data_IF_336415069102
#
_entry.id   IF_336415069102
#
_cell.length_a   1.000
_cell.length_b   1.000
_cell.length_c   1.000
_cell.angle_alpha   90.00
_cell.angle_beta   90.00
_cell.angle_gamma   90.00
#
_symmetry.space_group_name_H-M   'P 1'
#
loop_
_entity.id
_entity.type
_entity.pdbx_description
1 polymer ?
#
# COMPACT_ATOMS: atom_id res chain seq x y z
N UNK A 1 38.76 -54.02 50.20
CA UNK A 1 38.95 -53.90 49.03
C UNK A 1 38.20 -52.76 48.02
N UNK A 2 38.03 -51.96 47.38
CA UNK A 2 37.64 -50.82 47.27
C UNK A 2 36.62 -50.88 46.38
N UNK A 3 35.51 -49.51 46.64
CA UNK A 3 34.33 -48.88 46.30
C UNK A 3 34.12 -49.89 44.48
N UNK A 4 32.84 -49.64 44.04
CA UNK A 4 31.94 -49.35 43.13
C UNK A 4 31.02 -49.89 42.68
N UNK A 5 29.62 -48.82 43.37
CA UNK A 5 28.72 -49.15 42.64
C UNK A 5 28.20 -48.26 41.93
N UNK A 6 27.78 -49.07 40.61
CA UNK A 6 27.12 -47.99 39.32
C UNK A 6 25.57 -47.82 39.73
N UNK A 7 25.55 -46.36 39.76
CA UNK A 7 23.98 -45.65 39.89
C UNK A 7 24.10 -45.24 38.02
N UNK A 8 22.82 -45.70 37.66
CA UNK A 8 22.46 -45.70 36.80
C UNK A 8 21.64 -44.17 37.03
N UNK A 9 21.46 -43.02 36.44
CA UNK A 9 20.66 -41.97 36.87
C UNK A 9 19.69 -42.29 35.54
N UNK A 10 18.60 -42.26 36.11
CA UNK A 10 17.02 -41.83 35.42
C UNK A 10 16.73 -40.41 35.44
N UNK A 11 17.06 -39.25 34.61
CA UNK A 11 16.49 -37.99 34.52
C UNK A 11 15.50 -38.12 33.90
N UNK A 12 14.49 -37.44 34.68
CA UNK A 12 13.31 -36.76 34.27
C UNK A 12 13.28 -35.76 33.73
N UNK A 13 13.53 -35.95 31.87
CA UNK A 13 13.78 -34.69 31.16
C UNK A 13 12.22 -34.05 30.96
N UNK A 14 11.99 -32.94 31.26
CA UNK A 14 10.93 -31.58 31.37
C UNK A 14 11.27 -31.71 29.75
N UNK A 15 9.71 -31.90 29.25
CA UNK A 15 9.75 -31.04 27.60
C UNK A 15 9.55 -29.48 28.12
N UNK A 16 10.65 -29.43 27.09
CA UNK A 16 10.86 -27.89 26.84
C UNK A 16 10.15 -27.54 25.51
N UNK A 17 9.21 -26.48 25.58
CA UNK A 17 8.64 -25.83 24.73
C UNK A 17 9.94 -25.46 23.57
N UNK A 18 9.08 -25.59 22.71
CA UNK A 18 9.85 -25.40 21.02
C UNK A 18 10.87 -24.19 20.99
N UNK A 19 11.90 -24.10 21.66
CA UNK A 19 12.72 -22.68 21.36
C UNK A 19 13.06 -22.47 20.24
N UNK A 20 12.47 -21.41 19.23
CA UNK A 20 12.76 -21.04 18.24
C UNK A 20 14.68 -20.96 18.07
N UNK A 21 15.27 -22.06 17.54
CA UNK A 21 16.93 -21.91 17.24
C UNK A 21 17.11 -20.11 16.75
N UNK A 22 18.70 -19.73 17.39
CA UNK A 22 19.10 -18.71 17.02
C UNK A 22 19.62 -18.23 16.05
N UNK A 23 18.83 -18.11 14.73
CA UNK A 23 19.17 -17.41 13.54
C UNK A 23 20.58 -17.09 13.72
N UNK A 24 21.52 -18.22 13.17
CA UNK A 24 23.11 -17.51 13.38
C UNK A 24 23.84 -17.77 12.25
N UNK A 25 23.46 -16.72 10.82
CA UNK A 25 24.79 -16.60 10.03
C UNK A 25 24.07 -15.75 8.69
N UNK A 26 24.43 -14.27 8.32
CA UNK A 26 24.08 -13.72 7.53
C UNK A 26 22.98 -13.25 6.92
N UNK A 27 22.35 -12.10 7.95
CA UNK A 27 21.41 -11.34 7.49
C UNK A 27 21.82 -9.63 8.05
N UNK A 28 22.31 -8.96 7.59
CA UNK A 28 22.23 -7.93 7.80
C UNK A 28 21.63 -6.71 6.53
N UNK A 29 20.22 -7.69 5.70
CA UNK A 29 19.45 -7.04 5.37
C UNK A 29 18.18 -7.03 6.29
N UNK A 30 17.84 -7.51 7.75
CA UNK A 30 17.11 -7.47 9.02
C UNK A 30 17.42 -5.80 9.46
N UNK A 31 18.53 -5.67 9.28
CA UNK A 31 18.89 -3.97 9.92
C UNK A 31 18.51 -3.33 9.12
N UNK A 32 18.30 -3.41 7.70
CA UNK A 32 17.97 -2.40 6.36
C UNK A 32 17.11 -1.05 6.74
N UNK A 33 17.06 0.07 7.04
CA UNK A 33 15.44 0.51 7.16
C UNK A 33 15.08 1.03 5.94
N UNK A 34 13.71 1.15 5.68
CA UNK A 34 12.82 1.10 4.72
C UNK A 34 12.95 2.61 4.38
N UNK A 35 13.60 3.09 3.19
CA UNK A 35 13.30 4.70 2.97
C UNK A 35 12.10 5.39 2.09
N UNK A 36 11.36 4.29 2.47
CA UNK A 36 9.91 4.81 1.33
C UNK A 36 8.95 4.51 2.17
N UNK A 37 7.51 4.94 1.68
CA UNK A 37 6.50 4.20 2.29
C UNK A 37 5.87 4.55 3.55
N UNK A 38 5.09 4.42 3.81
CA UNK A 38 4.08 4.98 5.28
C UNK A 38 5.16 3.99 6.68
N UNK A 39 5.49 3.34 6.77
CA UNK A 39 6.83 2.62 7.62
C UNK A 39 8.28 3.20 6.93
N UNK A 40 8.08 4.23 6.48
CA UNK A 40 10.21 5.05 6.71
C UNK A 40 10.44 4.73 7.36
N UNK A 41 11.52 4.42 7.87
CA UNK A 41 12.54 4.48 9.69
C UNK A 41 12.09 3.48 9.89
N UNK A 42 11.09 2.14 9.36
CA UNK A 42 11.61 0.96 10.17
C UNK A 42 12.57 -0.02 9.51
N UNK A 43 13.37 -0.67 10.35
CA UNK A 43 13.90 -2.02 9.80
C UNK A 43 12.82 -2.81 9.03
N UNK A 44 13.30 -3.38 8.10
CA UNK A 44 13.06 -4.29 7.34
C UNK A 44 12.74 -5.85 8.32
N UNK A 45 13.04 -5.64 9.09
CA UNK A 45 12.88 -7.01 10.75
C UNK A 45 11.17 -6.49 10.99
N UNK A 46 11.30 -5.05 11.32
CA UNK A 46 10.02 -4.56 12.29
C UNK A 46 9.00 -4.75 11.17
N UNK A 47 9.35 -4.24 9.81
CA UNK A 47 7.94 -3.85 8.92
C UNK A 47 7.20 -5.23 8.76
N UNK A 48 8.46 -6.68 8.61
CA UNK A 48 7.70 -7.94 8.44
C UNK A 48 6.83 -8.29 9.71
N UNK A 49 7.64 -8.47 10.54
CA UNK A 49 6.85 -8.32 12.25
C UNK A 49 5.64 -7.50 12.27
N UNK A 50 6.08 -6.57 12.09
CA UNK A 50 4.57 -5.62 12.44
C UNK A 50 3.57 -5.56 11.53
N UNK A 51 3.57 -5.44 10.01
CA UNK A 51 2.75 -5.15 8.87
C UNK A 51 3.27 -6.24 7.62
N UNK A 52 2.37 -7.47 8.03
CA UNK A 52 2.07 -8.41 7.12
C UNK A 52 1.60 -8.21 6.13
N UNK A 53 0.48 -7.44 5.66
CA UNK A 53 -0.09 -6.82 4.78
C UNK A 53 0.80 -6.24 3.75
N UNK A 54 1.24 -4.69 4.12
CA UNK A 54 2.11 -4.23 3.45
C UNK A 54 3.60 -5.00 2.97
N UNK A 55 4.04 -6.27 3.73
CA UNK A 55 5.09 -6.79 3.32
C UNK A 55 4.65 -7.72 2.17
N UNK A 56 3.07 -8.26 2.11
CA UNK A 56 2.22 -9.39 0.86
C UNK A 56 2.18 -7.74 -0.24
N UNK A 57 1.98 -6.97 0.10
CA UNK A 57 2.03 -5.47 -0.71
C UNK A 57 3.39 -4.99 -1.46
N UNK A 58 4.19 -4.91 -0.87
CA UNK A 58 5.66 -5.07 -1.70
C UNK A 58 5.45 -6.29 -2.23
N UNK A 59 5.46 -7.39 -1.91
CA UNK A 59 5.88 -8.64 -2.72
C UNK A 59 5.13 -8.70 -4.36
N UNK A 60 3.88 -7.79 -4.37
CA UNK A 60 3.04 -7.35 -5.41
C UNK A 60 3.32 -6.69 -6.78
N UNK A 61 4.32 -6.10 -6.76
CA UNK A 61 5.31 -5.38 -7.19
C UNK A 61 5.74 -5.90 -8.44
N UNK A 62 5.85 -6.19 -9.40
CA UNK A 62 6.69 -6.29 -10.57
C UNK A 62 7.85 -5.87 -10.55
N UNK A 63 8.89 -6.32 -10.89
CA UNK A 63 10.78 -6.23 -10.88
C UNK A 63 10.38 -4.74 -11.75
N UNK A 64 9.82 -3.90 -11.68
CA UNK A 64 9.59 -2.47 -12.40
C UNK A 64 11.35 -2.00 -11.89
N UNK A 65 12.46 -1.67 -12.66
CA UNK A 65 13.45 -1.40 -12.34
C UNK A 65 14.20 -0.15 -11.80
N UNK A 66 13.30 0.81 -11.45
CA UNK A 66 12.80 2.39 -10.93
C UNK A 66 12.72 2.28 -9.48
N UNK A 67 13.00 1.37 -8.43
CA UNK A 67 13.02 2.00 -6.86
C UNK A 67 13.91 1.20 -6.55
N UNK A 68 15.49 1.45 -6.44
CA UNK A 68 16.31 0.24 -5.35
C UNK A 68 15.96 0.10 -4.49
N UNK A 69 15.22 1.01 -3.43
CA UNK A 69 14.85 0.93 -2.30
C UNK A 69 13.84 -0.38 -2.17
N UNK A 70 13.08 -0.64 -2.68
CA UNK A 70 12.01 -1.41 -2.51
C UNK A 70 12.89 -2.78 -3.16
N UNK A 71 13.93 -2.94 -4.68
CA UNK A 71 14.35 -4.40 -4.71
C UNK A 71 15.00 -4.49 -3.28
N UNK A 72 15.83 -4.16 -2.10
CA UNK A 72 16.40 -4.39 -1.43
C UNK A 72 15.46 -5.00 -0.29
N UNK A 73 13.89 -4.37 -0.47
CA UNK A 73 13.06 -4.94 0.32
C UNK A 73 12.17 -6.56 0.10
N UNK A 74 12.42 -6.09 -1.20
CA UNK A 74 11.80 -7.56 -1.77
C UNK A 74 12.46 -8.57 -1.45
N UNK A 75 13.71 -8.48 -1.86
CA UNK A 75 14.93 -9.79 -1.87
C UNK A 75 15.02 -10.00 -0.51
N UNK A 76 15.35 -9.08 0.81
CA UNK A 76 14.71 -9.62 1.94
C UNK A 76 13.52 -10.34 2.14
N UNK A 77 12.38 -10.10 2.09
CA UNK A 77 11.04 -10.53 1.89
C UNK A 77 10.60 -12.40 1.34
N UNK A 78 11.33 -12.26 0.19
CA UNK A 78 11.95 -13.53 -0.44
C UNK A 78 12.68 -14.43 0.11
N UNK A 79 13.92 -14.00 0.84
CA UNK A 79 14.73 -14.55 1.19
C UNK A 79 14.48 -15.09 2.98
N UNK A 80 13.71 -14.36 3.42
CA UNK A 80 12.38 -14.46 4.87
C UNK A 80 11.19 -15.29 4.84
N UNK A 81 11.75 -16.37 3.28
CA UNK A 81 10.18 -16.71 2.72
C UNK A 81 8.95 -16.56 2.97
N UNK A 82 8.45 -15.16 2.41
CA UNK A 82 7.65 -14.34 2.52
C UNK A 82 7.10 -14.71 0.73
N UNK A 83 5.89 -15.35 0.48
CA UNK A 83 6.10 -16.26 -0.79
C UNK A 83 5.28 -14.68 -1.67
N UNK A 84 5.10 -14.60 -2.68
CA UNK A 84 4.26 -13.60 -3.67
C UNK A 84 2.53 -14.32 -3.33
N UNK A 85 1.42 -13.70 -2.66
CA UNK A 85 0.55 -13.89 -2.93
C UNK A 85 0.39 -14.23 -4.00
N UNK A 86 0.34 -15.98 -4.24
CA UNK A 86 -0.64 -16.14 -5.83
C UNK A 86 -1.89 -15.72 -5.96
N UNK A 87 -2.10 -14.22 -6.41
CA UNK A 87 -3.38 -13.71 -6.69
C UNK A 87 -3.84 -14.87 -7.55
N UNK A 88 -5.39 -14.79 -7.63
CA UNK A 88 -5.85 -15.78 -8.29
C UNK A 88 -6.14 -14.58 -9.22
N UNK A 89 -6.62 -14.95 -10.61
CA UNK A 89 -6.43 -14.45 -11.78
C UNK A 89 -7.36 -13.41 -11.62
N UNK A 90 -8.41 -13.47 -10.45
CA UNK A 90 -9.50 -12.31 -10.45
C UNK A 90 -9.16 -11.83 -9.16
N UNK A 91 -8.32 -11.57 -8.59
CA UNK A 91 -7.78 -10.45 -7.78
C UNK A 91 -7.53 -8.96 -7.84
N UNK A 92 -7.57 -7.96 -7.37
CA UNK A 92 -7.03 -6.99 -7.13
C UNK A 92 -5.71 -6.66 -7.26
N UNK A 93 -4.75 -6.33 -8.07
CA UNK A 93 -3.53 -5.91 -7.51
C UNK A 93 -3.16 -4.47 -7.53
N UNK A 94 -4.37 -3.68 -7.49
CA UNK A 94 -4.18 -2.11 -7.26
C UNK A 94 -5.40 -1.83 -6.14
N UNK A 95 -5.17 -0.28 -5.32
CA UNK A 95 -5.90 0.06 -4.48
C UNK A 95 -6.12 -0.49 -3.24
N UNK A 96 -7.08 0.21 -2.62
CA UNK A 96 -7.10 -0.53 -1.41
C UNK A 96 -7.51 -2.07 -0.75
N UNK A 97 -7.97 -2.23 -2.24
CA UNK A 97 -7.88 -3.88 -2.03
C UNK A 97 -7.34 -4.99 -2.76
N UNK A 98 -6.07 -4.89 -2.77
CA UNK A 98 -5.14 -5.49 -2.96
C UNK A 98 -5.08 -6.81 -2.22
N UNK A 99 -5.03 -7.72 -3.43
CA UNK A 99 -5.25 -9.21 -2.93
C UNK A 99 -6.59 -9.83 -3.02
N UNK A 100 -7.83 -8.86 -2.51
CA UNK A 100 -8.97 -9.32 -2.66
C UNK A 100 -9.47 -10.03 -4.34
N UNK A 101 -10.32 -11.01 -4.14
CA UNK A 101 -11.09 -11.42 -5.47
C UNK A 101 -11.89 -10.13 -5.63
N UNK A 102 -12.46 -10.03 -7.21
CA UNK A 102 -13.26 -9.28 -7.81
C UNK A 102 -14.41 -9.47 -6.94
N UNK A 103 -14.70 -10.93 -6.71
CA UNK A 103 -16.29 -11.48 -5.67
C UNK A 103 -16.11 -11.14 -4.42
N UNK A 104 -15.09 -11.12 -3.71
CA UNK A 104 -15.17 -10.23 -2.60
C UNK A 104 -15.30 -9.05 -2.03
N UNK A 105 -14.96 -8.35 -3.08
CA UNK A 105 -14.95 -6.18 -3.22
C UNK A 105 -16.52 -6.23 -3.44
N UNK A 106 -16.97 -6.98 -4.51
CA UNK A 106 -18.80 -6.97 -4.73
C UNK A 106 -19.15 -7.66 -3.67
N UNK A 107 -19.31 -8.01 -3.01
CA UNK A 107 -19.85 -8.42 -1.67
C UNK A 107 -19.98 -7.51 -0.33
N UNK A 108 -18.41 -7.31 -0.63
CA UNK A 108 -18.28 -6.34 0.70
C UNK A 108 -18.38 -4.98 0.99
N UNK A 109 -18.37 -4.52 -0.84
CA UNK A 109 -18.56 -3.08 -0.99
C UNK A 109 -18.75 -3.24 -2.31
N UNK A 110 -20.37 -3.15 -2.38
CA UNK A 110 -20.80 -2.81 -4.07
C UNK A 110 -20.63 -1.22 -4.30
N UNK A 111 -20.66 -0.70 -3.53
CA UNK A 111 -19.99 1.18 -3.94
C UNK A 111 -18.77 0.90 -4.67
N UNK A 112 -17.86 0.79 -4.39
CA UNK A 112 -16.32 0.40 -4.79
C UNK A 112 -16.35 -0.16 -6.01
N UNK A 113 -17.36 -0.77 -6.43
CA UNK A 113 -18.00 -1.45 -7.90
C UNK A 113 -18.12 -0.67 -8.68
N UNK A 114 -19.63 -0.18 -8.09
CA UNK A 114 -19.92 1.59 -9.00
C UNK A 114 -19.03 2.40 -9.39
N UNK A 115 -18.18 2.70 -8.08
CA UNK A 115 -17.35 3.97 -8.87
C UNK A 115 -16.38 2.85 -9.67
N UNK A 116 -15.70 2.08 -9.60
CA UNK A 116 -14.77 1.27 -10.92
C UNK A 116 -15.74 0.87 -12.30
N UNK A 117 -16.69 0.96 -12.41
CA UNK A 117 -17.35 1.01 -13.82
C UNK A 117 -17.27 2.01 -14.14
N UNK A 118 -17.87 3.32 -13.57
CA UNK A 118 -17.68 4.59 -13.73
C UNK A 118 -15.90 5.50 -14.05
N UNK A 119 -15.17 4.98 -13.58
CA UNK A 119 -13.85 5.19 -13.58
C UNK A 119 -13.59 4.67 -14.56
N UNK A 120 -13.58 3.44 -14.87
CA UNK A 120 -12.81 2.47 -15.97
C UNK A 120 -13.18 2.84 -17.56
N UNK A 121 -14.35 3.81 -17.82
CA UNK A 121 -14.37 4.46 -19.22
C UNK A 121 -13.19 5.72 -19.35
N UNK A 122 -12.86 6.80 -18.56
CA UNK A 122 -11.92 7.32 -18.05
C UNK A 122 -10.52 7.38 -19.24
N UNK A 123 -10.02 8.51 -19.61
CA UNK A 123 -8.67 8.27 -20.53
C UNK A 123 -7.95 7.84 -19.28
N UNK A 124 -7.72 7.85 -18.39
CA UNK A 124 -6.69 7.44 -17.58
C UNK A 124 -6.74 6.41 -17.07
N UNK A 125 -7.62 5.43 -17.36
CA UNK A 125 -8.47 4.13 -16.90
C UNK A 125 -7.14 3.00 -16.99
N UNK A 126 -6.54 2.49 -16.08
CA UNK A 126 -5.34 1.44 -16.33
C UNK A 126 -6.45 0.20 -16.75
N UNK A 127 -5.41 -0.94 -17.79
CA UNK A 127 -5.87 -1.95 -18.16
C UNK A 127 -6.71 -3.11 -16.65
N UNK A 128 -6.14 -2.53 -15.35
CA UNK A 128 -6.76 -3.48 -14.13
C UNK A 128 -8.01 -3.01 -14.05
N UNK A 129 -8.55 -1.61 -13.77
CA UNK A 129 -9.49 -1.09 -13.47
C UNK A 129 -10.51 -1.29 -14.90
N UNK A 130 -10.20 -1.60 -16.20
CA UNK A 130 -11.29 -1.83 -16.98
C UNK A 130 -11.17 -3.45 -16.92
N UNK A 131 -10.51 -4.27 -16.42
CA UNK A 131 -10.44 -5.91 -16.27
C UNK A 131 -11.64 -6.21 -15.43
N UNK A 132 -11.57 -5.22 -14.25
CA UNK A 132 -12.36 -5.60 -13.29
C UNK A 132 -14.42 -5.25 -13.42
N UNK A 133 -13.93 -3.41 -14.47
CA UNK A 133 -15.67 -3.38 -14.59
C UNK A 133 -16.01 -4.40 -15.40
N UNK A 134 -15.26 -5.07 -16.87
CA UNK A 134 -15.68 -6.35 -17.62
C UNK A 134 -15.95 -7.36 -16.93
N UNK A 135 -15.06 -7.58 -15.87
CA UNK A 135 -15.43 -8.65 -14.62
C UNK A 135 -17.38 -8.19 -14.44
N UNK A 136 -17.36 -7.23 -13.95
CA UNK A 136 -18.69 -7.31 -13.32
C UNK A 136 -19.64 -6.72 -14.19
N UNK A 137 -19.55 -6.21 -15.03
CA UNK A 137 -20.26 -6.09 -16.52
C UNK A 137 -20.77 -7.57 -16.69
N UNK A 138 -19.98 -8.69 -17.19
CA UNK A 138 -19.97 -9.71 -17.36
C UNK A 138 -20.96 -10.62 -16.25
N UNK A 139 -20.11 -10.78 -15.03
CA UNK A 139 -21.03 -11.32 -13.85
C UNK A 139 -22.41 -11.19 -12.83
N UNK A 140 -22.30 -9.29 -13.14
CA UNK A 140 -23.39 -9.07 -12.79
C UNK A 140 -24.37 -7.75 -13.77
N UNK A 141 -24.44 -8.25 -14.65
CA UNK A 141 -25.07 -7.43 -15.74
C UNK A 141 -26.57 -6.48 -15.06
N UNK A 142 -27.36 -6.92 -14.07
CA UNK A 142 -28.30 -5.92 -13.33
C UNK A 142 -27.53 -4.91 -12.82
N UNK A 143 -26.36 -5.22 -12.18
CA UNK A 143 -25.69 -4.58 -11.35
C UNK A 143 -25.35 -3.22 -12.26
N UNK A 144 -24.27 -3.62 -13.72
CA UNK A 144 -23.77 -2.27 -14.49
C UNK A 144 -24.66 -1.84 -15.41
N UNK A 145 -25.87 -2.50 -15.43
CA UNK A 145 -26.88 -1.76 -15.87
C UNK A 145 -28.06 -0.55 -15.25
N UNK A 146 -28.29 -0.84 -13.61
CA UNK A 146 -28.20 0.07 -12.87
C UNK A 146 -27.22 1.21 -12.60
N UNK A 147 -26.20 0.91 -12.72
CA UNK A 147 -25.21 1.96 -12.57
C UNK A 147 -25.02 2.80 -13.63
N UNK A 148 -25.06 2.25 -14.93
CA UNK A 148 -25.34 2.84 -16.28
C UNK A 148 -26.25 3.87 -16.22
N UNK A 149 -27.95 3.35 -15.71
CA UNK A 149 -29.06 4.27 -15.81
C UNK A 149 -29.11 5.30 -14.53
N UNK A 150 -28.54 5.64 -13.52
CA UNK A 150 -28.38 6.31 -12.67
C UNK A 150 -27.44 7.28 -12.77
N UNK A 151 -26.53 7.45 -14.34
CA UNK A 151 -26.09 8.49 -14.66
C UNK A 151 -25.72 9.53 -13.97
N UNK A 152 -23.49 9.23 -13.63
CA UNK A 152 -22.99 10.32 -13.25
C UNK A 152 -23.54 11.24 -11.98
N UNK A 153 -24.30 11.00 -11.38
CA UNK A 153 -24.54 11.48 -9.89
C UNK A 153 -24.27 11.01 -8.73
N UNK A 154 -23.02 10.57 -9.28
CA UNK A 154 -22.32 9.95 -7.64
C UNK A 154 -22.27 11.13 -6.97
N UNK A 155 -23.00 11.23 -5.96
CA UNK A 155 -22.71 11.82 -4.61
C UNK A 155 -21.38 11.47 -4.66
N UNK A 156 -20.52 12.12 -4.43
CA UNK A 156 -18.79 10.90 -3.93
C UNK A 156 -18.78 9.78 -3.35
N UNK A 157 -18.59 9.05 -3.76
CA UNK A 157 -19.16 8.05 -2.83
C UNK A 157 -17.65 7.57 -1.93
N UNK A 158 -17.99 7.72 -0.49
CA UNK A 158 -17.02 8.40 0.34
C UNK A 158 -16.59 9.58 0.19
N UNK A 159 -16.18 10.30 1.05
CA UNK A 159 -15.87 11.52 1.86
C UNK A 159 -14.30 12.06 0.39
N UNK A 160 -14.16 11.45 -0.34
CA UNK A 160 -13.29 12.22 -1.49
C UNK A 160 -14.19 12.82 -2.56
N UNK A 161 -14.17 14.16 -1.43
CA UNK A 161 -14.04 15.38 -2.16
C UNK A 161 -12.62 15.21 -3.38
N UNK A 162 -12.86 15.38 -4.44
CA UNK A 162 -11.97 15.97 -5.28
C UNK A 162 -10.39 16.48 -4.56
N UNK A 163 -10.82 17.55 -3.49
CA UNK A 163 -9.85 17.54 -2.42
C UNK A 163 -9.46 17.08 -1.39
N UNK A 164 -9.35 15.25 -1.33
CA UNK A 164 -9.06 14.74 -0.32
C UNK A 164 -7.30 14.03 -0.55
N UNK A 165 -6.55 14.07 0.68
CA UNK A 165 -5.55 13.80 0.34
C UNK A 165 -5.64 11.70 0.07
N UNK A 166 -4.85 10.94 -0.65
CA UNK A 166 -5.54 9.62 -0.97
C UNK A 166 -4.22 8.71 -0.66
N UNK A 167 -3.08 9.36 0.22
CA UNK A 167 -2.03 8.54 0.39
C UNK A 167 -1.18 8.88 1.85
N UNK A 168 -0.61 8.37 2.31
CA UNK A 168 0.13 8.86 2.70
C UNK A 168 -0.36 9.18 4.93
N UNK A 169 0.33 10.21 5.10
CA UNK A 169 -0.04 10.62 6.86
C UNK A 169 -1.37 10.87 6.84
N UNK A 170 -1.80 11.93 5.27
CA UNK A 170 -3.08 12.39 5.75
C UNK A 170 -4.05 11.97 4.38
N UNK A 171 -3.89 10.46 4.73
CA UNK A 171 -4.84 9.68 3.75
C UNK A 171 -6.82 10.07 4.43
N UNK A 172 -7.44 10.48 3.67
CA UNK A 172 -8.81 10.91 3.53
C UNK A 172 -9.26 11.69 4.36
N UNK A 173 -7.94 12.84 4.43
CA UNK A 173 -8.03 14.02 5.10
C UNK A 173 -8.22 15.21 3.66
N UNK A 174 -9.18 16.05 4.28
CA UNK A 174 -9.41 17.20 2.79
C UNK A 174 -8.05 18.23 3.00
N UNK A 175 -8.09 18.62 1.33
CA UNK A 175 -6.89 19.57 1.17
C UNK A 175 -6.97 20.55 2.03
N UNK A 176 -7.95 21.29 2.30
CA UNK A 176 -8.45 22.88 3.28
C UNK A 176 -7.65 22.09 4.62
N UNK A 177 -8.09 21.09 4.82
CA UNK A 177 -7.93 20.71 6.56
C UNK A 177 -6.12 20.32 7.07
N UNK A 178 -5.34 20.17 5.53
CA UNK A 178 -3.86 19.88 5.64
C UNK A 178 -3.41 21.62 5.21
N UNK A 179 -3.97 22.15 4.59
CA UNK A 179 -3.65 23.35 4.26
C UNK A 179 -3.63 24.40 4.98
N UNK A 180 -4.57 24.22 5.84
CA UNK A 180 -4.35 25.09 7.43
C UNK A 180 -3.81 24.34 8.15
N UNK A 181 -3.76 23.34 8.71
CA UNK A 181 -3.39 22.67 9.45
C UNK A 181 -1.71 22.12 9.12
N UNK A 182 -1.12 22.04 8.23
CA UNK A 182 0.34 21.66 7.71
C UNK A 182 0.91 22.62 7.08
N UNK A 183 0.92 23.80 7.28
CA UNK A 183 2.11 24.44 5.83
C UNK A 183 3.62 23.77 5.53
N UNK A 184 4.37 23.33 6.30
CA UNK A 184 5.22 22.54 5.91
C UNK A 184 5.23 21.79 4.98
N UNK A 185 4.35 20.17 4.88
CA UNK A 185 3.48 19.48 4.04
C UNK A 185 3.15 19.88 2.63
N UNK A 186 2.42 21.02 3.02
CA UNK A 186 2.34 21.85 1.91
C UNK A 186 3.16 22.43 1.07
N UNK A 187 4.36 22.71 1.30
CA UNK A 187 5.52 23.11 0.69
C UNK A 187 6.13 21.62 0.13
N UNK A 188 6.07 20.79 1.01
CA UNK A 188 6.62 19.46 0.41
C UNK A 188 5.96 19.07 -0.78
N UNK A 189 4.99 19.29 -0.59
CA UNK A 189 3.91 19.07 -1.84
C UNK A 189 4.39 19.51 -3.14
N UNK A 190 4.70 21.22 -3.14
CA UNK A 190 4.74 21.74 -4.05
C UNK A 190 5.87 21.53 -5.01
N UNK A 191 7.03 21.22 -3.94
CA UNK A 191 8.18 20.63 -4.58
C UNK A 191 8.43 19.03 -5.20
N UNK A 192 8.11 18.28 -4.19
CA UNK A 192 7.98 16.91 -4.63
C UNK A 192 6.78 17.07 -6.35
N UNK A 193 5.34 17.33 -6.12
CA UNK A 193 4.94 17.87 -7.08
C UNK A 193 5.49 17.78 -8.74
N UNK A 194 6.59 18.45 -8.67
CA UNK A 194 7.71 18.70 -9.87
C UNK A 194 8.67 17.70 -10.44
N UNK A 195 8.62 16.50 -9.08
CA UNK A 195 9.59 15.38 -9.84
C UNK A 195 8.98 14.38 -10.73
N UNK A 196 9.87 14.05 -11.48
CA UNK A 196 9.21 13.00 -12.72
C UNK A 196 8.46 11.67 -12.11
N UNK A 197 8.76 11.63 -11.32
CA UNK A 197 8.46 9.96 -10.14
C UNK A 197 7.17 10.49 -9.38
N UNK A 198 6.20 11.08 -9.78
CA UNK A 198 5.39 12.17 -8.61
C UNK A 198 4.14 10.91 -8.95
N UNK A 199 3.17 11.12 -7.78
CA UNK A 199 1.98 10.22 -8.30
C UNK A 199 1.25 11.24 -8.42
N UNK A 200 0.25 11.19 -10.02
CA UNK A 200 -1.09 11.80 -9.79
C UNK A 200 -1.98 12.58 -8.83
N UNK A 201 -2.08 11.63 -7.93
CA UNK A 201 -2.75 12.40 -6.58
C UNK A 201 -2.10 13.51 -5.94
N UNK A 202 -0.40 13.66 -5.76
CA UNK A 202 0.25 14.39 -5.19
C UNK A 202 0.33 15.90 -6.22
N UNK A 203 0.45 15.71 -7.60
CA UNK A 203 0.41 16.27 -8.79
C UNK A 203 -1.49 17.74 -8.63
N UNK A 204 -2.13 16.66 -8.39
CA UNK A 204 -3.56 17.11 -8.20
C UNK A 204 -3.74 18.12 -7.00
N UNK A 205 -3.26 17.76 -5.40
CA UNK A 205 -2.83 18.48 -4.59
C UNK A 205 -2.51 19.85 -4.53
N UNK A 206 -1.09 19.36 -5.54
CA UNK A 206 -0.24 20.80 -5.21
C UNK A 206 -1.05 21.87 -6.72
N UNK A 207 -1.65 21.31 -7.43
CA UNK A 207 -2.45 22.13 -8.46
C UNK A 207 -3.71 22.54 -7.64
N UNK A 208 -4.01 22.15 -6.78
CA UNK A 208 -5.23 23.19 -5.64
C UNK A 208 -4.85 24.11 -4.98
N UNK A 209 -3.48 23.50 -4.29
CA UNK A 209 -2.76 25.03 -3.58
C UNK A 209 -2.26 25.85 -4.64
N UNK A 210 -2.11 26.12 -5.60
CA UNK A 210 -1.80 26.90 -6.82
C UNK A 210 -3.12 27.15 -6.78
N UNK A 211 -4.20 26.91 -7.09
CA UNK A 211 -5.56 27.28 -7.31
C UNK A 211 -5.91 28.77 -5.85
N UNK A 212 -5.92 27.70 -4.93
CA UNK A 212 -6.42 28.27 -3.58
C UNK A 212 -4.98 29.74 -3.14
N UNK A 213 -4.07 29.11 -2.94
CA UNK A 213 -3.41 30.37 -2.80
C UNK A 213 -1.78 30.86 -3.77
N UNK A 214 -2.09 31.20 -4.68
CA UNK A 214 -0.93 31.51 -5.41
C UNK A 214 0.08 32.21 -5.20
N UNK A 215 0.04 33.24 -4.14
CA UNK A 215 1.27 33.97 -3.40
C UNK A 215 2.15 33.47 -2.38
N UNK A 216 1.13 31.82 -1.98
CA UNK A 216 1.70 31.17 -1.24
C UNK A 216 2.94 30.16 -2.06
N UNK A 217 2.15 29.55 -3.15
CA UNK A 217 2.84 28.37 -4.24
C UNK A 217 4.20 29.13 -4.74
N UNK A 218 4.20 30.73 -5.28
CA UNK A 218 5.46 31.27 -5.54
C UNK A 218 5.93 31.47 -4.53
N UNK A 219 5.74 31.38 -3.47
CA UNK A 219 7.06 32.01 -2.21
C UNK A 219 7.65 30.68 -2.47
N UNK A 220 7.02 29.17 -2.82
CA UNK A 220 7.72 28.14 -2.10
C UNK A 220 8.93 27.97 -3.53
N UNK A 221 8.29 28.32 -5.09
CA UNK A 221 8.92 28.38 -6.05
C UNK A 221 10.53 29.23 -6.01
N UNK A 222 10.16 30.32 -5.60
CA UNK A 222 11.35 31.41 -5.78
C UNK A 222 12.43 30.82 -4.72
N UNK A 223 12.24 30.64 -3.42
CA UNK A 223 13.09 29.69 -2.26
C UNK A 223 13.60 28.69 -3.38
N UNK A 224 13.28 27.72 -4.14
CA UNK A 224 14.04 26.99 -5.39
C UNK A 224 15.09 27.66 -6.04
N UNK A 225 14.95 28.57 -6.29
CA UNK A 225 16.11 29.36 -7.62
C UNK A 225 17.11 29.96 -6.51
#
# INVERSE_FOLDING_TARGET
VKMTQLALAGQAGVRAPARWLPVSRSFCAGSKVLEFGIHRGWTFAECLERDKDFCTWAMSYDDTPNRPGVLGFISFLKAAGVRPRTLSEDAITFGRYIGRSYEDIFEKDPSYCDWILNFSCGPDSTVHFRHFADWITHKRPQFAAKVAEQGSDLEPWIGYTEEAVTWGMYEGRPYENIFVGDRPYCEWILRASCEPVTTSSCRHFAAWIWQRDPKFATSVEVRRS
#
